data_IF_918642159177
#
_entry.id   IF_918642159177
#
_cell.length_a   1.000
_cell.length_b   1.000
_cell.length_c   1.000
_cell.angle_alpha   90.00
_cell.angle_beta   90.00
_cell.angle_gamma   90.00
#
_symmetry.space_group_name_H-M   'P 1'
#
loop_
_entity.id
_entity.type
_entity.pdbx_description
1 polymer ?
#
# COMPACT_ATOMS: atom_id res chain seq x y z
N UNK A 1 -15.98 19.29 15.41
CA UNK A 1 -16.68 19.58 15.75
C UNK A 1 -17.58 19.70 17.28
N UNK A 2 -18.30 20.48 17.45
CA UNK A 2 -18.77 20.70 18.90
C UNK A 2 -20.09 19.60 19.32
N UNK A 3 -19.66 18.74 20.06
CA UNK A 3 -20.21 17.31 20.35
C UNK A 3 -19.83 16.22 19.50
N UNK A 4 -19.07 16.36 18.87
CA UNK A 4 -18.37 15.19 18.43
C UNK A 4 -17.25 14.12 19.02
N UNK A 5 -17.78 13.34 19.23
CA UNK A 5 -17.09 11.86 20.37
C UNK A 5 -16.65 10.99 19.62
N UNK A 6 -15.37 10.91 19.75
CA UNK A 6 -14.69 10.11 19.21
C UNK A 6 -14.83 8.96 19.65
N UNK A 7 -14.58 7.84 19.08
CA UNK A 7 -14.54 6.40 19.56
C UNK A 7 -13.64 5.89 20.42
N UNK A 8 -13.48 5.37 21.62
CA UNK A 8 -12.64 5.10 22.88
C UNK A 8 -11.17 3.98 21.32
N UNK A 9 -11.60 3.66 20.57
CA UNK A 9 -10.95 2.89 19.81
C UNK A 9 -11.02 2.81 18.45
N UNK A 10 -10.08 2.61 17.25
CA UNK A 10 -9.90 2.59 15.72
C UNK A 10 -9.70 0.69 15.57
N UNK A 11 -11.19 0.05 16.10
CA UNK A 11 -11.20 -1.39 15.62
C UNK A 11 -10.77 -1.95 14.50
N UNK A 12 -9.62 -2.86 14.12
CA UNK A 12 -9.39 -3.54 12.61
C UNK A 12 -11.14 -4.31 12.75
N UNK A 13 -11.78 -4.27 11.27
CA UNK A 13 -12.47 -5.55 10.94
C UNK A 13 -11.75 -7.06 10.22
N UNK A 14 -12.02 -7.54 11.50
CA UNK A 14 -11.40 -9.31 10.68
C UNK A 14 -12.33 -9.57 10.22
N UNK A 15 -13.47 -9.78 9.76
CA UNK A 15 -14.82 -10.44 9.23
C UNK A 15 -15.60 -9.52 8.37
N UNK A 16 -15.56 -10.05 7.12
CA UNK A 16 -15.27 -11.27 6.66
C UNK A 16 -13.50 -11.14 6.78
N UNK A 17 -13.15 -12.60 5.71
CA UNK A 17 -11.71 -12.58 6.28
C UNK A 17 -11.50 -11.80 4.59
N UNK A 18 -10.37 -11.44 4.68
CA UNK A 18 -9.50 -10.80 3.24
C UNK A 18 -9.81 -11.41 2.24
N UNK A 19 -10.53 -11.22 0.85
CA UNK A 19 -10.72 -11.96 -0.19
C UNK A 19 -8.99 -11.42 -0.79
N UNK A 20 -8.57 -10.87 -0.71
CA UNK A 20 -7.17 -10.02 -1.48
C UNK A 20 -5.92 -10.30 -0.27
N UNK A 21 -4.72 -10.15 -1.11
CA UNK A 21 -4.03 -9.62 0.06
C UNK A 21 -3.51 -8.68 0.23
N UNK A 22 -3.48 -8.58 1.71
CA UNK A 22 -3.29 -7.06 2.57
C UNK A 22 -2.29 -7.42 3.02
N UNK A 23 -1.02 -6.33 2.87
CA UNK A 23 0.47 -6.66 3.08
C UNK A 23 1.15 -7.51 2.40
N UNK A 24 2.53 -7.30 2.51
CA UNK A 24 3.43 -8.02 1.72
C UNK A 24 4.47 -8.76 2.83
N UNK A 25 4.83 -10.07 2.29
CA UNK A 25 5.43 -11.06 3.03
C UNK A 25 6.51 -11.96 2.12
N UNK A 26 7.33 -12.16 2.90
CA UNK A 26 8.05 -13.07 2.23
C UNK A 26 7.90 -14.41 1.52
N UNK A 27 7.02 -14.68 1.55
CA UNK A 27 5.91 -15.85 1.75
C UNK A 27 4.72 -15.42 0.02
N UNK A 28 4.69 -14.22 -0.21
CA UNK A 28 4.77 -14.02 -1.41
C UNK A 28 5.20 -14.02 -3.01
N UNK A 29 6.85 -13.80 -2.62
CA UNK A 29 7.55 -14.07 -3.16
C UNK A 29 7.69 -15.14 -4.26
N UNK A 30 8.52 -14.80 -5.54
CA UNK A 30 8.39 -16.66 -6.32
C UNK A 30 8.79 -17.19 -5.63
N UNK A 31 8.99 -18.74 -6.18
CA UNK A 31 9.53 -19.76 -5.42
C UNK A 31 9.43 -20.86 -6.31
N UNK A 32 9.86 -20.55 -7.40
CA UNK A 32 10.10 -21.69 -9.02
C UNK A 32 11.97 -22.29 -8.86
N UNK A 33 12.28 -21.36 -8.02
CA UNK A 33 13.89 -21.86 -8.18
C UNK A 33 14.48 -21.32 -6.93
N UNK A 34 15.25 -21.55 -5.70
CA UNK A 34 16.10 -20.95 -4.80
C UNK A 34 16.67 -20.01 -5.21
N UNK A 35 17.49 -20.13 -6.41
CA UNK A 35 18.25 -18.80 -6.99
C UNK A 35 17.61 -17.00 -6.89
N UNK A 36 16.26 -18.16 -8.05
CA UNK A 36 15.04 -17.04 -8.14
C UNK A 36 14.63 -16.54 -6.95
N UNK A 37 14.10 -17.33 -5.75
CA UNK A 37 14.01 -16.69 -4.76
C UNK A 37 14.56 -15.89 -4.17
N UNK A 38 16.12 -15.97 -4.09
CA UNK A 38 16.79 -15.09 -2.94
C UNK A 38 17.36 -13.68 -3.80
N UNK A 39 16.96 -13.71 -4.94
CA UNK A 39 17.02 -12.52 -6.13
C UNK A 39 16.00 -11.70 -5.62
N UNK A 40 14.74 -12.13 -5.63
CA UNK A 40 13.48 -11.65 -4.83
C UNK A 40 13.52 -10.97 -3.61
N UNK A 41 14.08 -11.95 -2.71
CA UNK A 41 14.17 -11.22 -1.53
C UNK A 41 15.27 -9.99 -1.45
N UNK A 42 16.53 -9.98 -2.26
CA UNK A 42 17.33 -9.06 -2.18
C UNK A 42 16.59 -7.75 -2.90
N UNK A 43 15.74 -7.72 -4.01
CA UNK A 43 15.02 -6.52 -4.84
C UNK A 43 14.40 -6.15 -3.62
N UNK A 44 13.31 -7.24 -3.01
CA UNK A 44 12.32 -6.68 -1.65
C UNK A 44 13.24 -6.09 -0.85
N UNK A 45 14.38 -6.14 -0.39
CA UNK A 45 14.64 -5.15 0.72
C UNK A 45 15.30 -4.15 0.20
N UNK A 46 15.27 -3.71 -1.09
CA UNK A 46 15.32 -2.64 -1.71
C UNK A 46 14.27 -1.44 -0.79
N UNK A 47 13.03 -2.30 -0.71
CA UNK A 47 11.73 -1.28 -0.32
C UNK A 47 11.24 -1.48 1.05
N UNK A 48 10.73 -0.76 1.82
CA UNK A 48 9.87 -0.97 3.36
C UNK A 48 8.85 -1.55 2.40
N UNK A 49 8.33 -2.79 3.36
CA UNK A 49 7.44 -3.90 3.10
C UNK A 49 6.93 -4.52 4.34
N UNK A 50 5.52 -4.83 4.69
CA UNK A 50 4.57 -5.33 5.87
C UNK A 50 3.32 -5.31 5.99
N UNK A 51 2.75 -5.53 6.91
CA UNK A 51 1.16 -5.50 6.93
C UNK A 51 0.51 -4.09 6.05
N UNK A 52 -0.33 -4.47 5.72
CA UNK A 52 -1.55 -3.50 5.54
C UNK A 52 -1.54 -2.08 5.52
N UNK A 53 -1.21 -1.42 6.64
CA UNK A 53 -1.10 -0.33 7.15
C UNK A 53 0.57 0.24 7.40
N UNK A 54 1.47 -0.51 6.74
CA UNK A 54 2.35 -0.32 6.66
C UNK A 54 3.11 1.30 6.09
N UNK A 55 3.60 2.25 7.58
CA UNK A 55 3.61 3.87 6.91
C UNK A 55 4.23 4.14 5.39
N UNK A 56 3.95 5.13 4.62
CA UNK A 56 4.86 5.52 3.71
C UNK A 56 5.82 6.25 3.89
N UNK A 57 7.35 5.63 3.23
CA UNK A 57 9.15 6.51 3.14
C UNK A 57 8.39 7.32 2.61
N UNK A 58 9.22 8.94 2.92
CA UNK A 58 9.72 10.09 1.89
C UNK A 58 10.84 8.99 1.47
N UNK A 59 11.53 9.63 0.22
CA UNK A 59 12.20 9.27 -0.81
C UNK A 59 13.62 9.92 0.08
N UNK A 60 14.29 9.55 -0.17
CA UNK A 60 16.16 10.05 0.53
C UNK A 60 17.03 9.16 -1.00
N UNK A 61 17.64 10.59 -1.29
CA UNK A 61 18.87 10.30 -2.06
C UNK A 61 20.09 10.10 -1.53
N UNK A 62 20.32 8.96 -0.37
CA UNK A 62 21.57 8.79 0.36
C UNK A 62 21.96 7.78 -0.21
N UNK A 63 22.99 7.32 -0.60
CA UNK A 63 23.19 5.73 -1.13
C UNK A 63 22.85 4.69 -0.26
N UNK A 64 21.91 3.83 -0.47
CA UNK A 64 21.66 2.77 0.53
C UNK A 64 20.54 3.10 1.15
N UNK A 65 19.75 4.14 0.18
CA UNK A 65 18.40 4.43 0.71
C UNK A 65 17.30 3.58 0.24
N UNK A 66 16.55 3.63 1.01
CA UNK A 66 15.32 2.77 0.29
C UNK A 66 14.28 3.23 -0.32
N UNK A 67 13.94 3.06 -1.33
CA UNK A 67 13.28 2.97 -3.01
C UNK A 67 12.23 3.71 -2.56
N UNK A 68 11.24 2.84 -1.97
CA UNK A 68 9.97 3.46 -1.43
C UNK A 68 9.29 2.56 -0.51
N UNK A 69 7.94 2.60 -0.20
CA UNK A 69 6.92 2.00 0.51
C UNK A 69 6.27 0.55 -0.27
N UNK A 70 6.46 -0.81 -0.22
CA UNK A 70 4.96 -1.60 -0.94
C UNK A 70 3.86 -1.78 0.03
N UNK A 71 2.93 -1.60 -1.16
CA UNK A 71 1.96 -2.06 -0.04
C UNK A 71 0.66 -3.02 -1.37
N UNK A 72 -0.07 -3.78 -0.25
CA UNK A 72 -1.08 -4.62 -0.71
C UNK A 72 -2.09 -4.25 -0.14
N UNK A 73 -3.63 -4.14 -0.96
CA UNK A 73 -3.54 -4.17 -2.12
C UNK A 73 -2.62 -2.80 -2.56
N UNK A 74 -2.34 -3.19 -3.94
CA UNK A 74 -1.98 -1.94 -4.84
C UNK A 74 -2.93 -0.71 -5.08
N UNK A 75 -2.37 0.09 -6.27
CA UNK A 75 -2.52 1.71 -6.33
C UNK A 75 -4.32 1.60 -6.25
N UNK A 76 -4.74 0.60 -7.31
CA UNK A 76 -5.91 0.57 -7.51
C UNK A 76 -7.44 -0.18 -6.45
N UNK A 77 -6.46 -0.61 -5.82
CA UNK A 77 -6.84 -1.55 -4.62
C UNK A 77 -7.36 -2.67 -5.17
N UNK A 78 -8.06 -4.12 -4.54
CA UNK A 78 -8.55 -5.68 -4.82
C UNK A 78 -9.84 -5.42 -4.99
N UNK A 79 -10.39 -4.48 -4.50
CA UNK A 79 -11.54 -4.51 -5.77
C UNK A 79 -11.86 -3.37 -6.54
N UNK A 80 -12.37 -3.21 -7.76
CA UNK A 80 -12.27 -1.95 -8.95
C UNK A 80 -14.48 -1.56 -8.95
N UNK A 81 -14.51 -0.56 -9.37
CA UNK A 81 -15.76 0.02 -10.06
C UNK A 81 -16.53 -0.71 -10.68
N UNK A 82 -16.09 -2.20 -11.48
CA UNK A 82 -16.54 -2.78 -11.54
C UNK A 82 -17.18 -3.97 -11.15
N UNK A 83 -17.68 -3.26 -9.65
CA UNK A 83 -18.60 -3.56 -8.80
C UNK A 83 -18.62 -5.34 -8.52
N UNK A 84 -19.68 -5.93 -7.78
CA UNK A 84 -19.19 -7.22 -7.32
C UNK A 84 -20.92 -7.69 -8.29
N UNK A 85 -21.01 -9.37 -7.71
CA UNK A 85 -22.23 -9.86 -8.04
C UNK A 85 -22.43 -10.53 -6.96
N UNK A 86 -24.14 -10.63 -6.40
CA UNK A 86 -24.61 -11.38 -5.36
C UNK A 86 -25.57 -12.12 -5.85
N UNK A 87 -24.91 -14.11 -5.31
CA UNK A 87 -26.31 -14.79 -5.50
C UNK A 87 -26.95 -14.78 -3.97
N UNK A 88 -28.33 -14.70 -4.23
CA UNK A 88 -29.28 -14.15 -2.87
C UNK A 88 -29.75 -16.33 -2.38
N UNK A 89 -29.44 -16.82 -3.54
CA UNK A 89 -29.95 -18.11 -3.30
C UNK A 89 -29.18 -18.77 -2.46
N UNK A 90 -27.66 -18.50 -2.83
CA UNK A 90 -26.78 -19.48 -1.86
C UNK A 90 -25.96 -18.40 -0.72
N UNK A 91 -26.33 -17.04 -0.95
CA UNK A 91 -26.10 -16.20 0.13
C UNK A 91 -24.27 -15.78 -0.35
N UNK A 92 -24.01 -15.70 -1.50
CA UNK A 92 -22.44 -15.75 -2.07
C UNK A 92 -21.88 -14.32 -2.59
N UNK A 93 -21.80 -13.56 -2.17
CA UNK A 93 -20.90 -12.24 -2.76
C UNK A 93 -19.55 -13.11 -3.85
N UNK A 94 -19.56 -12.35 -5.46
CA UNK A 94 -18.47 -12.40 -6.24
C UNK A 94 -18.31 -11.09 -6.41
N UNK A 95 -16.42 -11.06 -5.86
CA UNK A 95 -15.91 -10.04 -5.97
C UNK A 95 -14.75 -9.97 -7.21
N UNK A 96 -14.64 -9.37 -8.02
CA UNK A 96 -13.79 -9.44 -9.37
C UNK A 96 -12.44 -8.68 -8.34
N UNK A 97 -11.25 -9.68 -8.56
CA UNK A 97 -10.01 -9.23 -7.91
C UNK A 97 -8.65 -8.52 -9.22
N UNK A 98 -8.15 -7.62 -8.14
CA UNK A 98 -7.01 -7.22 -8.96
C UNK A 98 -6.12 -7.19 -8.27
N UNK A 99 -5.17 -7.96 -8.69
CA UNK A 99 -3.90 -8.46 -7.56
C UNK A 99 -3.10 -7.64 -8.33
N UNK A 100 -2.58 -6.65 -7.28
CA UNK A 100 -1.67 -6.08 -7.72
C UNK A 100 -0.45 -5.60 -6.81
N UNK A 101 0.49 -5.05 -6.00
CA UNK A 101 1.76 -4.84 -5.60
C UNK A 101 1.78 -3.55 -5.95
N UNK A 102 1.90 -3.08 -4.83
CA UNK A 102 3.05 -1.43 -5.84
C UNK A 102 3.73 -0.89 -4.74
N UNK A 103 4.93 -0.76 -5.41
CA UNK A 103 6.28 0.20 -4.98
C UNK A 103 5.33 2.13 -5.10
N UNK A 104 5.31 2.62 -3.82
CA UNK A 104 5.11 4.20 -3.65
C UNK A 104 6.56 4.57 -3.49
N UNK A 105 7.10 5.30 -4.29
CA UNK A 105 7.65 6.47 -3.38
C UNK A 105 7.09 7.62 -3.05
N UNK A 106 7.12 8.17 -1.74
CA UNK A 106 6.83 9.03 -1.75
C UNK A 106 7.79 10.34 -1.75
N UNK A 107 7.63 11.46 -2.75
CA UNK A 107 8.06 12.35 -3.24
C UNK A 107 8.01 13.14 -1.96
N UNK A 108 8.97 14.22 -1.23
CA UNK A 108 8.30 15.56 -0.82
C UNK A 108 7.71 16.48 -1.72
N UNK A 109 6.57 16.72 -1.79
CA UNK A 109 5.83 17.95 -2.36
C UNK A 109 6.88 18.79 -2.72
N UNK A 110 7.21 19.54 -3.71
CA UNK A 110 7.86 20.87 -3.84
C UNK A 110 7.44 21.90 -2.84
N UNK A 111 8.48 22.19 -2.11
CA UNK A 111 7.92 23.51 -1.33
C UNK A 111 7.32 24.24 -2.01
N UNK A 112 6.34 24.74 -1.66
CA UNK A 112 5.43 25.67 -2.73
C UNK A 112 6.68 27.31 -2.74
N UNK A 113 7.05 27.10 -3.53
CA UNK A 113 8.23 28.33 -3.60
C UNK A 113 7.20 29.57 -4.38
N UNK A 114 6.42 30.06 -3.96
CA UNK A 114 5.59 31.00 -4.92
C UNK A 114 5.57 32.24 -3.31
N UNK A 115 6.70 32.76 -3.02
CA UNK A 115 6.44 34.18 -2.61
C UNK A 115 8.43 34.44 -2.77
N UNK A 116 8.30 35.61 -3.30
CA UNK A 116 9.37 36.60 -2.84
C UNK A 116 10.25 36.85 -4.19
N UNK A 117 10.33 36.86 -5.15
CA UNK A 117 11.02 37.55 -6.07
C UNK A 117 11.05 38.60 -5.72
N UNK A 118 11.88 39.78 -4.36
CA UNK A 118 11.38 41.12 -4.13
C UNK A 118 13.38 41.69 -4.12
N UNK A 119 14.01 42.13 -5.30
CA UNK A 119 14.45 42.78 -5.64
C UNK A 119 14.32 44.54 -4.89
N UNK A 120 15.30 44.80 -3.63
CA UNK A 120 14.91 45.88 -2.91
C UNK A 120 16.15 46.08 -2.15
N UNK A 121 17.53 46.78 -2.70
CA UNK A 121 18.49 47.46 -2.05
C UNK A 121 19.62 46.28 -1.44
#
# INVERSE_FOLDING_TARGET
MPGEQLSPTQPFPTKPAPFELQGVTVDDLIDFTPELRQEAIEILNRYVWGPMFTAPIVLDSNPGAKEGTIFSPGTAGGASWSGAGFDPETGMLYVPSAYSQTPRPNTRAPTCGWFASGTRR
#
